data_IF_110717021980
#
_entry.id   IF_110717021980
#
_cell.length_a   1.000
_cell.length_b   1.000
_cell.length_c   1.000
_cell.angle_alpha   90.00
_cell.angle_beta   90.00
_cell.angle_gamma   90.00
#
_symmetry.space_group_name_H-M   'P 1'
#
loop_
_entity.id
_entity.type
_entity.pdbx_description
1 polymer ?
#
# COMPACT_ATOMS: atom_id res chain seq x y z
N UNK A 1 -5.26 -3.65 23.96
CA UNK A 1 -4.01 -4.25 24.88
C UNK A 1 -4.02 -3.89 25.98
N UNK A 2 -3.83 -4.70 27.16
CA UNK A 2 -4.06 -4.96 28.13
C UNK A 2 -2.10 -3.98 28.79
N UNK A 3 -1.75 -3.31 27.98
CA UNK A 3 -0.36 -3.11 28.25
C UNK A 3 -0.03 -1.91 27.04
N UNK A 4 -1.13 -0.58 26.08
CA UNK A 4 -1.13 -0.14 25.76
C UNK A 4 -0.24 -0.10 24.39
N UNK A 5 -0.23 -1.55 24.13
CA UNK A 5 0.46 -0.99 22.95
C UNK A 5 -0.76 -1.52 21.44
N UNK A 6 0.17 -1.55 20.14
CA UNK A 6 -0.45 -1.56 19.11
C UNK A 6 -0.51 -3.04 18.75
N UNK A 7 -1.36 -4.00 18.13
CA UNK A 7 -1.47 -5.19 18.13
C UNK A 7 -1.09 -5.40 16.37
N UNK A 8 -0.51 -6.26 16.36
CA UNK A 8 0.15 -6.53 15.10
C UNK A 8 -1.24 -6.90 13.73
N UNK A 9 -2.22 -7.93 14.59
CA UNK A 9 -3.31 -7.72 13.80
C UNK A 9 -4.18 -6.18 13.13
N UNK A 10 -3.96 -5.58 14.25
CA UNK A 10 -4.30 -4.30 14.25
C UNK A 10 -3.51 -3.21 13.10
N UNK A 11 -2.03 -3.71 12.69
CA UNK A 11 -1.26 -2.82 11.64
C UNK A 11 -1.72 -3.63 10.54
N UNK A 12 -1.50 -4.46 10.33
CA UNK A 12 -2.00 -5.69 9.08
C UNK A 12 -3.31 -5.06 8.26
N UNK A 13 -4.22 -4.76 9.39
CA UNK A 13 -5.28 -4.16 9.03
C UNK A 13 -5.18 -2.74 8.26
N UNK A 14 -4.61 -1.71 9.31
CA UNK A 14 -4.39 -0.51 9.15
C UNK A 14 -3.62 -0.32 7.62
N UNK A 15 -2.26 -1.22 7.39
CA UNK A 15 -1.53 -1.35 6.74
C UNK A 15 -3.03 -1.57 4.69
N UNK A 16 -3.35 -2.78 5.12
CA UNK A 16 -4.49 -2.95 3.91
C UNK A 16 -5.56 -1.81 4.03
N UNK A 17 -5.79 -0.74 4.51
CA UNK A 17 -6.42 0.48 4.39
C UNK A 17 -5.70 0.78 3.94
N UNK A 18 -4.25 1.51 3.93
CA UNK A 18 -3.60 3.04 3.32
C UNK A 18 -3.38 2.20 1.83
N UNK A 19 -2.53 0.81 1.73
CA UNK A 19 -1.89 0.56 0.84
C UNK A 19 -2.95 0.38 -0.33
N UNK A 20 -4.42 -0.21 0.11
CA UNK A 20 -5.14 -0.26 -1.58
C UNK A 20 -5.28 1.34 -1.57
N UNK A 21 -5.94 2.31 -0.65
CA UNK A 21 -6.40 3.19 -0.48
C UNK A 21 -4.93 4.35 -1.74
N UNK A 22 -4.05 4.09 -1.60
CA UNK A 22 -2.72 4.64 -2.18
C UNK A 22 -2.42 3.76 -3.89
N UNK A 23 -3.29 2.52 -4.02
CA UNK A 23 -3.47 2.30 -5.70
C UNK A 23 -4.43 2.45 -6.59
N UNK A 24 -5.37 3.39 -6.02
CA UNK A 24 -5.98 4.11 -6.61
C UNK A 24 -6.15 4.78 -6.82
N UNK A 25 -5.05 5.64 -6.62
CA UNK A 25 -4.24 7.04 -6.91
C UNK A 25 -3.67 7.08 -8.44
N UNK A 26 -2.95 5.62 -9.05
CA UNK A 26 -2.67 5.69 -9.97
C UNK A 26 -3.52 5.64 -11.01
N UNK A 27 -4.74 5.69 -10.70
CA UNK A 27 -5.98 5.85 -12.16
C UNK A 27 -6.11 4.30 -12.42
N UNK A 28 -6.86 3.76 -13.29
CA UNK A 28 -7.15 3.00 -14.23
C UNK A 28 -6.14 2.20 -14.83
N UNK A 29 -6.14 0.94 -14.69
CA UNK A 29 -4.94 0.48 -15.13
C UNK A 29 -4.62 0.52 -17.08
N UNK A 30 -5.50 0.43 -17.40
CA UNK A 30 -5.64 1.07 -19.02
C UNK A 30 -6.37 2.44 -19.38
N UNK A 31 -4.79 3.51 -19.68
CA UNK A 31 -5.64 5.38 -19.72
C UNK A 31 -4.75 5.29 -21.25
N UNK A 32 -5.49 6.01 -21.88
CA UNK A 32 -5.23 6.74 -22.71
C UNK A 32 -4.05 8.36 -22.90
N UNK A 33 -5.15 9.14 -21.65
CA UNK A 33 -4.20 10.11 -20.81
C UNK A 33 -2.61 9.56 -20.78
N UNK A 34 -2.23 9.09 -19.93
CA UNK A 34 -0.98 8.40 -19.66
C UNK A 34 -0.44 8.19 -20.93
N UNK A 35 -0.71 7.48 -21.95
CA UNK A 35 -0.26 7.20 -23.41
C UNK A 35 -0.09 8.33 -23.12
N UNK A 36 -0.52 9.42 -24.19
CA UNK A 36 -0.65 10.75 -24.27
C UNK A 36 0.57 11.83 -23.77
N UNK A 37 0.35 11.53 -22.38
CA UNK A 37 1.74 12.32 -21.53
C UNK A 37 2.97 11.78 -21.47
N UNK A 38 3.13 10.60 -22.09
CA UNK A 38 4.26 10.06 -22.24
C UNK A 38 5.11 10.18 -23.74
N UNK A 39 3.91 9.87 -24.49
CA UNK A 39 4.04 10.30 -26.42
C UNK A 39 4.87 11.53 -26.00
N UNK A 40 4.34 12.35 -25.60
CA UNK A 40 4.50 14.07 -25.52
C UNK A 40 5.89 14.39 -24.44
N UNK A 41 6.24 13.58 -24.00
CA UNK A 41 7.56 13.69 -22.52
C UNK A 41 7.42 14.25 -21.85
N UNK A 42 6.45 14.66 -21.45
CA UNK A 42 5.33 15.24 -19.69
C UNK A 42 5.51 14.34 -18.90
N UNK A 43 5.43 12.99 -19.05
CA UNK A 43 6.06 12.08 -18.07
C UNK A 43 6.10 10.70 -18.32
N UNK A 44 7.59 10.62 -17.95
CA UNK A 44 8.07 9.16 -18.14
C UNK A 44 8.19 7.98 -17.34
N UNK A 45 8.28 7.02 -17.19
CA UNK A 45 7.91 5.71 -16.38
C UNK A 45 9.09 6.19 -14.76
N UNK A 46 8.70 5.09 -13.48
CA UNK A 46 9.32 5.15 -12.67
C UNK A 46 11.11 4.54 -13.26
N UNK A 47 12.44 5.58 -12.92
CA UNK A 47 13.76 4.84 -13.41
C UNK A 47 13.60 4.75 -15.38
N UNK A 48 13.38 5.81 -15.83
CA UNK A 48 12.93 5.49 -16.89
C UNK A 48 14.43 5.62 -17.63
N UNK A 49 15.60 6.09 -17.78
CA UNK A 49 16.93 5.74 -18.06
C UNK A 49 17.70 4.43 -17.84
N UNK A 50 16.88 3.29 -16.85
CA UNK A 50 17.58 2.43 -16.16
C UNK A 50 16.77 1.10 -17.15
N UNK A 51 15.33 1.19 -17.89
CA UNK A 51 15.02 0.62 -18.69
C UNK A 51 15.37 0.12 -20.12
N UNK A 52 15.55 -1.03 -20.11
CA UNK A 52 15.87 -1.57 -21.37
C UNK A 52 14.88 -1.92 -22.21
N UNK A 53 14.31 -0.96 -22.92
CA UNK A 53 13.47 -1.01 -24.08
C UNK A 53 13.80 0.24 -25.00
N UNK A 54 12.46 0.83 -25.89
CA UNK A 54 13.11 1.86 -26.96
C UNK A 54 12.55 2.95 -26.36
N UNK A 55 11.90 3.61 -25.25
CA UNK A 55 11.83 4.08 -24.35
C UNK A 55 10.35 5.57 -25.01
N UNK A 56 9.89 4.16 -26.22
CA UNK A 56 8.72 4.59 -27.10
C UNK A 56 7.67 3.70 -26.98
N UNK A 57 7.78 2.91 -26.84
CA UNK A 57 6.94 1.34 -26.24
C UNK A 57 5.69 1.40 -27.50
N UNK A 58 5.89 1.97 -28.46
CA UNK A 58 4.96 2.02 -29.54
C UNK A 58 4.48 0.18 -30.36
N UNK A 59 5.26 -0.49 -30.14
CA UNK A 59 4.89 -1.85 -29.79
C UNK A 59 5.30 -2.84 -29.44
N UNK A 60 5.27 -2.32 -28.18
CA UNK A 60 5.51 -2.74 -26.61
C UNK A 60 4.29 -3.40 -25.99
N UNK A 61 4.06 -4.52 -25.83
CA UNK A 61 2.76 -4.98 -25.30
C UNK A 61 3.10 -5.57 -24.29
N UNK A 62 2.39 -5.56 -23.36
CA UNK A 62 2.35 -5.99 -21.19
C UNK A 62 1.16 -7.09 -21.11
N UNK A 63 1.10 -7.38 -20.00
CA UNK A 63 -0.35 -8.04 -19.41
C UNK A 63 -0.68 -6.73 -18.38
N UNK A 64 -1.75 -6.95 -18.26
CA UNK A 64 -2.92 -5.97 -17.35
C UNK A 64 -3.63 -7.14 -16.72
N UNK A 65 -4.13 -6.46 -15.80
CA UNK A 65 -5.11 -7.58 -14.60
C UNK A 65 -6.65 -7.41 -15.42
N UNK A 66 -7.72 -8.30 -15.98
CA UNK A 66 -9.04 -8.37 -15.78
C UNK A 66 -9.63 -9.64 -15.24
N UNK A 67 -11.03 -8.73 -15.14
CA UNK A 67 -11.90 -10.19 -14.73
C UNK A 67 -12.75 -10.98 -15.37
N UNK A 68 -12.39 -11.99 -15.70
CA UNK A 68 -13.04 -13.00 -16.47
C UNK A 68 -13.65 -14.12 -15.96
N UNK A 69 -14.66 -14.43 -16.76
CA UNK A 69 -15.57 -15.60 -15.87
C UNK A 69 -15.37 -15.92 -14.20
N UNK A 70 -15.41 -14.44 -13.67
CA UNK A 70 -15.43 -14.36 -12.30
C UNK A 70 -14.43 -14.90 -11.34
N UNK A 71 -13.29 -14.96 -12.18
CA UNK A 71 -12.15 -14.64 -11.62
C UNK A 71 -11.23 -13.41 -12.16
N UNK A 72 -9.60 -13.48 -11.19
CA UNK A 72 -9.00 -12.42 -11.31
C UNK A 72 -8.41 -13.42 -12.41
N UNK A 73 -7.93 -12.56 -13.48
CA UNK A 73 -7.01 -12.52 -15.07
C UNK A 73 -6.11 -12.19 -15.60
N UNK A 74 -5.42 -12.44 -16.35
CA UNK A 74 -4.63 -11.31 -17.10
C UNK A 74 -4.77 -11.04 -18.76
N UNK A 75 -4.84 -9.89 -19.69
CA UNK A 75 -4.98 -9.39 -20.56
C UNK A 75 -4.32 -8.89 -21.46
N UNK A 76 -3.60 -9.32 -22.74
CA UNK A 76 -2.82 -8.34 -23.24
C UNK A 76 -2.98 -6.88 -23.67
N UNK A 77 -2.44 -5.90 -23.45
CA UNK A 77 -2.29 -4.71 -23.45
C UNK A 77 -1.24 -4.07 -24.38
N UNK A 78 -1.46 -2.74 -25.21
CA UNK A 78 -0.38 -1.67 -25.68
C UNK A 78 0.65 -1.36 -24.00
N UNK A 79 1.81 -1.06 -24.37
CA UNK A 79 2.28 -0.89 -22.95
C UNK A 79 2.22 0.63 -22.69
N UNK A 80 1.98 1.58 -23.75
CA UNK A 80 1.83 2.75 -23.53
C UNK A 80 0.63 3.14 -23.00
N UNK A 81 -0.55 2.74 -23.17
CA UNK A 81 -1.91 2.58 -22.43
C UNK A 81 -1.99 2.05 -21.03
N UNK A 82 -0.90 1.28 -20.73
CA UNK A 82 -0.87 0.39 -19.64
C UNK A 82 0.49 1.16 -18.48
N UNK A 83 0.61 1.88 -18.75
CA UNK A 83 1.78 3.29 -17.90
C UNK A 83 1.25 3.20 -16.48
N UNK A 84 0.27 3.61 -16.43
CA UNK A 84 -0.51 3.88 -14.70
C UNK A 84 -0.38 2.31 -14.13
N UNK A 85 -0.74 1.08 -14.58
CA UNK A 85 0.00 -0.61 -13.88
C UNK A 85 1.51 -0.40 -14.13
N UNK A 86 2.35 -0.16 -14.79
CA UNK A 86 3.55 -0.15 -15.07
C UNK A 86 3.74 0.71 -13.24
N UNK A 87 3.37 1.98 -13.42
CA UNK A 87 3.74 2.69 -12.02
C UNK A 87 3.20 2.43 -10.79
N UNK A 88 2.16 1.63 -10.77
CA UNK A 88 1.32 0.94 -9.56
C UNK A 88 2.57 -0.31 -9.40
N UNK A 89 3.08 -1.13 -10.18
CA UNK A 89 3.94 -2.22 -9.64
C UNK A 89 5.07 -1.74 -9.16
N UNK A 90 5.64 -0.72 -9.55
CA UNK A 90 6.97 -0.23 -8.99
C UNK A 90 6.73 0.36 -8.29
N UNK A 91 5.20 0.97 -7.73
CA UNK A 91 4.88 1.37 -5.81
C UNK A 91 4.59 -0.35 -5.15
N UNK A 92 4.36 -1.11 -6.05
CA UNK A 92 3.88 -1.92 -4.92
C UNK A 92 5.43 -2.89 -4.59
N UNK A 93 6.09 -2.85 -5.53
CA UNK A 93 7.73 -3.85 -5.08
C UNK A 93 8.38 -2.95 -4.34
N UNK A 94 8.56 -1.62 -4.21
CA UNK A 94 9.11 -0.53 -3.36
C UNK A 94 8.46 -0.93 -1.78
N UNK A 95 7.14 -0.72 -1.66
CA UNK A 95 6.29 -1.33 -0.55
C UNK A 95 6.69 -2.04 -0.06
N UNK A 96 6.19 -3.67 -0.76
CA UNK A 96 6.80 -4.85 -0.39
C UNK A 96 8.97 -4.82 0.27
N UNK A 97 9.39 -4.18 -0.23
CA UNK A 97 10.57 -3.82 0.57
C UNK A 97 10.54 -3.48 1.93
N UNK A 98 10.00 -2.77 1.82
CA UNK A 98 9.43 -1.80 3.61
C UNK A 98 9.18 -3.02 4.15
N UNK A 99 7.71 -3.50 3.69
CA UNK A 99 7.36 -4.61 4.58
C UNK A 99 7.95 -5.74 5.13
N UNK A 100 9.30 -5.84 4.25
CA UNK A 100 10.36 -7.26 4.45
C UNK A 100 11.31 -6.26 5.70
N UNK A 101 10.98 -5.56 5.33
CA UNK A 101 12.43 -4.33 6.53
C UNK A 101 11.24 -4.45 8.32
N UNK A 102 10.32 -4.36 8.44
CA UNK A 102 9.53 -4.84 9.23
C UNK A 102 9.03 -5.61 9.77
N UNK A 103 9.15 -7.06 8.76
CA UNK A 103 9.03 -8.96 9.05
C UNK A 103 10.44 -9.05 9.64
N UNK A 104 11.58 -8.25 9.84
CA UNK A 104 12.56 -8.42 10.50
C UNK A 104 12.75 -8.22 11.30
N UNK A 105 12.14 -6.84 11.74
CA UNK A 105 11.60 -6.81 13.08
C UNK A 105 10.34 -7.86 13.77
N UNK A 106 9.89 -7.68 12.93
CA UNK A 106 8.49 -8.88 13.84
C UNK A 106 9.03 -10.67 14.05
N UNK A 107 10.43 -11.19 13.16
CA UNK A 107 10.84 -12.06 12.94
C UNK A 107 10.47 -13.25 14.62
N UNK A 108 11.10 -12.32 15.38
CA UNK A 108 10.80 -13.06 17.21
C UNK A 108 9.44 -13.51 17.03
N UNK A 109 8.29 -12.50 17.01
CA UNK A 109 7.17 -12.47 17.19
C UNK A 109 6.24 -13.71 16.82
N UNK A 110 6.79 -14.17 15.53
CA UNK A 110 5.83 -15.72 14.75
C UNK A 110 4.68 -15.17 14.24
N UNK A 111 5.37 -13.69 13.71
CA UNK A 111 3.80 -13.21 13.06
C UNK A 111 4.56 -12.29 11.95
N UNK A 112 3.66 -11.86 10.69
CA UNK A 112 4.34 -11.35 9.86
C UNK A 112 3.21 -10.23 8.95
N UNK A 113 3.62 -9.14 8.45
CA UNK A 113 2.74 -8.35 7.86
C UNK A 113 2.72 -8.68 6.09
N UNK A 114 1.62 -8.47 5.58
CA UNK A 114 1.87 -8.73 4.16
C UNK A 114 0.54 -7.58 3.34
N UNK A 115 1.31 -7.35 2.01
CA UNK A 115 0.67 -6.82 1.12
C UNK A 115 -1.04 -7.97 0.59
N UNK A 116 -1.94 -6.66 0.42
CA UNK A 116 -3.35 -7.55 0.08
C UNK A 116 -2.51 -7.66 -1.21
N UNK A 117 -3.62 -8.28 -1.82
CA UNK A 117 -3.86 -8.51 -3.64
C UNK A 117 -4.07 -7.33 -4.22
N UNK A 118 -3.48 -6.64 -5.07
CA UNK A 118 -3.51 -5.44 -6.00
C UNK A 118 -5.45 -4.87 -6.39
N UNK A 119 -5.86 -6.39 -6.41
CA UNK A 119 -7.23 -6.18 -6.38
C UNK A 119 -8.52 -5.87 -5.19
N UNK A 120 -7.97 -6.08 -4.23
CA UNK A 120 -7.91 -6.38 -2.75
C UNK A 120 -8.90 -4.31 -2.74
N UNK A 121 -9.57 -4.40 -1.86
CA UNK A 121 -10.35 -2.75 -1.72
C UNK A 121 -10.41 -1.70 -2.50
N UNK A 122 -10.52 -1.74 -3.96
CA UNK A 122 -10.55 -0.89 -5.08
C UNK A 122 -11.27 -0.29 -5.04
N UNK A 123 -11.46 1.36 -5.36
CA UNK A 123 -12.25 2.42 -5.96
C UNK A 123 -12.18 2.78 -7.51
N UNK A 124 -10.87 2.21 -7.85
CA UNK A 124 -10.32 2.60 -9.22
C UNK A 124 -9.77 2.06 -9.97
N UNK A 125 -10.27 1.70 -11.48
CA UNK A 125 -10.17 0.51 -12.23
C UNK A 125 -10.57 -0.94 -12.71
N UNK A 126 -9.87 -1.98 -12.82
CA UNK A 126 -10.66 -3.33 -13.51
C UNK A 126 -11.47 -3.80 -12.00
N UNK A 127 -10.95 -3.03 -10.74
CA UNK A 127 -11.18 -4.27 -9.55
C UNK A 127 -12.41 -3.45 -8.82
N UNK A 128 -12.46 -2.06 -9.59
CA UNK A 128 -13.77 -1.57 -8.62
C UNK A 128 -15.02 -2.17 -8.43
N UNK A 129 -14.88 -1.89 -7.21
CA UNK A 129 -16.52 -2.95 -6.89
C UNK A 129 -16.55 -4.62 -6.60
N UNK A 130 -15.28 -4.81 -7.33
CA UNK A 130 -15.12 -6.29 -7.00
C UNK A 130 -15.14 -7.18 -5.44
N UNK A 131 -15.34 -8.17 -4.82
CA UNK A 131 -15.60 -8.44 -3.86
C UNK A 131 -14.09 -9.30 -3.78
N UNK A 132 -12.86 -8.83 -4.23
CA UNK A 132 -11.78 -9.61 -3.80
C UNK A 132 -11.40 -9.73 -3.08
N UNK A 133 -11.23 -10.68 -2.02
CA UNK A 133 -10.00 -10.84 -0.75
C UNK A 133 -8.68 -10.52 -0.53
N UNK A 134 -8.39 -10.13 0.53
CA UNK A 134 -6.20 -9.80 0.92
C UNK A 134 -5.91 -10.68 -0.05
N UNK A 135 -6.38 -12.07 -0.10
CA UNK A 135 -5.17 -13.42 -0.54
C UNK A 135 -5.85 -13.42 -2.19
N UNK A 136 -6.64 -12.75 -2.64
CA UNK A 136 -7.04 -12.01 -4.50
C UNK A 136 -8.06 -13.75 -5.10
N UNK A 137 -8.87 -14.10 -3.56
CA UNK A 137 -9.89 -14.90 -4.81
C UNK A 137 -11.08 -13.62 -4.56
N UNK A 138 -11.89 -14.04 -5.57
CA UNK A 138 -13.15 -13.34 -5.71
C UNK A 138 -14.01 -14.45 -4.84
N UNK A 139 -14.96 -13.66 -3.90
CA UNK A 139 -16.36 -14.29 -3.00
C UNK A 139 -17.30 -13.71 -3.14
N UNK A 140 -18.84 -14.27 -2.86
CA UNK A 140 -19.77 -13.60 -2.48
C UNK A 140 -19.91 -12.21 -2.07
N UNK A 141 -20.69 -11.45 -2.42
CA UNK A 141 -20.86 -10.08 -1.88
C UNK A 141 -20.82 -10.06 -0.03
N UNK A 142 -21.81 -10.59 0.14
CA UNK A 142 -21.88 -10.87 1.28
C UNK A 142 -20.72 -11.48 2.28
N UNK A 143 -19.99 -12.20 1.97
CA UNK A 143 -18.81 -13.08 2.19
C UNK A 143 -17.66 -11.86 1.95
N UNK A 144 -17.94 -11.07 1.21
CA UNK A 144 -16.72 -9.86 1.36
C UNK A 144 -17.37 -8.42 2.21
N UNK A 145 -18.27 -7.94 2.19
CA UNK A 145 -18.47 -6.95 3.43
C UNK A 145 -18.05 -7.60 4.75
N UNK A 146 -18.86 -8.58 4.97
CA UNK A 146 -18.41 -9.67 6.31
C UNK A 146 -17.22 -9.15 6.90
N UNK A 147 -16.32 -9.70 5.53
CA UNK A 147 -14.74 -10.01 5.88
C UNK A 147 -13.86 -8.18 6.36
N UNK A 148 -14.69 -7.27 5.67
CA UNK A 148 -14.48 -5.87 5.46
C UNK A 148 -14.57 -5.30 7.14
N UNK A 149 -16.10 -5.75 7.62
CA UNK A 149 -16.51 -5.40 8.74
C UNK A 149 -15.81 -5.96 10.08
N UNK A 150 -15.25 -7.01 9.86
CA UNK A 150 -14.68 -8.24 10.83
C UNK A 150 -13.11 -7.92 10.72
N UNK A 151 -12.54 -8.48 9.70
CA UNK A 151 -11.04 -9.20 9.77
C UNK A 151 -9.92 -8.06 8.82
N UNK A 152 -10.63 -7.72 7.47
CA UNK A 152 -9.21 -7.50 6.60
C UNK A 152 -9.31 -6.08 6.80
N UNK A 153 -10.34 -4.73 6.99
CA UNK A 153 -9.92 -3.18 7.15
C UNK A 153 -10.10 -2.59 8.79
N UNK A 154 -9.23 -1.72 9.14
CA UNK A 154 -9.79 -1.26 11.13
C UNK A 154 -11.27 -1.18 11.06
N UNK A 155 -11.68 -1.80 12.04
CA UNK A 155 -12.99 -1.39 12.70
C UNK A 155 -13.11 -0.51 13.59
N UNK A 156 -14.46 -0.51 13.91
CA UNK A 156 -14.78 0.97 14.83
C UNK A 156 -13.92 0.51 16.37
N UNK A 157 -14.18 -0.60 16.49
CA UNK A 157 -12.74 -0.93 18.14
C UNK A 157 -11.99 -0.94 17.20
N UNK A 158 -11.28 -0.78 16.58
CA UNK A 158 -9.53 -0.75 16.00
C UNK A 158 -9.25 0.80 16.50
N UNK A 159 -9.98 1.31 15.25
CA UNK A 159 -9.95 3.19 15.34
C UNK A 159 -10.09 3.63 17.06
N UNK A 160 -10.88 3.07 17.86
CA UNK A 160 -11.01 3.60 18.92
C UNK A 160 -10.07 3.55 19.77
N UNK A 161 -9.65 1.97 19.85
CA UNK A 161 -8.40 1.84 20.51
C UNK A 161 -6.96 2.48 20.29
N UNK A 162 -6.84 2.51 19.24
CA UNK A 162 -5.80 3.36 18.31
C UNK A 162 -5.85 4.90 18.91
N UNK A 163 -7.09 5.27 18.69
CA UNK A 163 -7.54 7.04 19.25
C UNK A 163 -7.11 6.97 20.25
N UNK A 164 -7.56 5.86 21.15
CA UNK A 164 -7.57 5.98 22.99
C UNK A 164 -5.78 6.35 24.04
N UNK A 165 -4.83 5.73 22.57
CA UNK A 165 -3.20 5.32 22.76
C UNK A 165 -2.72 6.79 22.55
N UNK A 166 -3.67 7.87 21.45
CA UNK A 166 -3.06 9.32 20.83
C UNK A 166 -3.14 10.52 22.19
N UNK A 167 -2.22 10.26 23.19
CA UNK A 167 -1.73 11.17 23.96
C UNK A 167 -0.48 11.83 23.41
N UNK A 168 -0.54 13.05 23.89
CA UNK A 168 0.62 13.70 23.14
C UNK A 168 2.04 13.92 24.54
N UNK A 169 3.20 13.46 23.92
CA UNK A 169 4.44 13.59 24.94
C UNK A 169 5.31 14.32 24.22
N UNK A 170 5.37 15.58 25.43
CA UNK A 170 6.22 16.88 25.10
C UNK A 170 7.48 17.13 25.87
N UNK A 171 7.60 15.96 26.41
CA UNK A 171 9.18 15.92 27.40
C UNK A 171 10.36 15.15 26.29
N UNK A 172 11.56 16.38 25.83
CA UNK A 172 12.85 15.86 25.31
C UNK A 172 12.94 14.24 25.46
N UNK A 173 13.22 13.89 24.76
CA UNK A 173 13.74 12.74 24.80
C UNK A 173 12.79 11.08 25.80
N UNK A 174 11.52 11.43 26.01
CA UNK A 174 10.51 10.82 26.35
C UNK A 174 9.47 10.27 24.26
N UNK A 175 9.36 8.81 24.84
CA UNK A 175 8.02 8.61 23.36
C UNK A 175 7.06 7.72 24.47
N UNK A 176 5.57 8.31 23.92
CA UNK A 176 4.41 7.57 23.98
C UNK A 176 4.91 6.03 24.08
N UNK A 177 4.02 5.46 25.03
CA UNK A 177 4.42 4.08 25.34
C UNK A 177 3.98 3.14 23.86
N UNK A 178 3.02 3.38 22.75
CA UNK A 178 2.72 2.62 21.75
C UNK A 178 3.81 2.95 20.55
N UNK A 179 4.78 3.70 20.95
CA UNK A 179 6.49 3.43 19.93
C UNK A 179 7.21 3.72 20.77
N UNK A 180 8.11 3.11 19.86
CA UNK A 180 10.03 2.58 20.26
C UNK A 180 10.57 4.03 20.54
N UNK A 181 11.76 4.66 20.70
CA UNK A 181 12.79 5.44 20.54
C UNK A 181 13.22 5.16 19.25
N UNK A 182 13.37 5.99 18.52
CA UNK A 182 14.16 5.65 17.25
C UNK A 182 15.70 5.28 17.55
N UNK A 183 15.79 4.63 16.57
CA UNK A 183 17.71 4.67 16.91
C UNK A 183 18.75 5.48 17.06
N UNK A 184 18.40 6.83 16.04
CA UNK A 184 19.13 7.62 16.30
C UNK A 184 18.48 8.92 16.05
N UNK A 185 19.11 10.44 16.15
CA UNK A 185 18.41 11.73 16.62
C UNK A 185 18.84 12.03 14.89
N UNK A 186 18.49 13.44 14.75
CA UNK A 186 18.05 14.21 13.45
C UNK A 186 19.49 14.81 13.49
N UNK A 187 20.14 15.48 12.49
CA UNK A 187 21.23 16.49 12.22
C UNK A 187 22.27 15.71 13.57
N UNK A 188 23.20 14.55 13.55
CA UNK A 188 23.98 13.92 14.86
C UNK A 188 23.39 14.68 16.21
N UNK A 189 21.87 15.81 16.41
CA UNK A 189 21.35 15.74 17.94
C UNK A 189 21.02 14.67 18.58
N UNK A 190 21.05 14.49 19.70
CA UNK A 190 20.43 13.49 20.69
C UNK A 190 19.13 13.75 20.78
N UNK A 191 18.56 12.24 21.40
CA UNK A 191 16.87 12.48 20.94
C UNK A 191 16.47 13.21 22.01
N UNK A 192 17.31 14.04 23.13
CA UNK A 192 16.57 14.51 24.17
C UNK A 192 16.82 15.76 23.84
N UNK A 193 17.26 16.43 22.40
CA UNK A 193 17.26 17.67 21.99
C UNK A 193 16.00 18.41 21.72
N UNK A 194 15.99 19.27 22.20
CA UNK A 194 14.61 20.56 21.84
C UNK A 194 14.68 20.54 20.57
N UNK A 195 13.70 19.54 19.81
CA UNK A 195 13.54 19.79 18.83
C UNK A 195 12.60 20.32 18.20
N UNK A 196 11.23 21.01 18.97
CA UNK A 196 10.29 22.04 19.02
C UNK A 196 10.70 22.80 20.30
N UNK A 197 10.68 24.00 19.83
CA UNK A 197 10.38 25.49 20.96
C UNK A 197 9.07 25.93 20.82
N UNK A 198 8.68 26.04 21.38
CA UNK A 198 7.03 26.79 21.64
C UNK A 198 7.27 28.68 21.29
#
# INVERSE_FOLDING_TARGET
SKFGGINISTLQRYLNLHYTLSLDLFGAETSTNAANYFAAGLKGRFHEDQRSDDHMLKEATRLVPTITEGEVGWREAPALIALNETLREDYMADCAKGVERWNRVLSETGQELKLPHVGFNRHVGVFNGQPVTPDGRLVSRDSYEKGIADDWLPTQADRNHVASLMKPVLEPGKMANWIAAPSTGIHQKPLDFSYVRA
#
